data_IF_115159803172
#
_entry.id   IF_115159803172
#
_cell.length_a   1.000
_cell.length_b   1.000
_cell.length_c   1.000
_cell.angle_alpha   90.00
_cell.angle_beta   90.00
_cell.angle_gamma   90.00
#
_symmetry.space_group_name_H-M   'P 1'
#
loop_
_entity.id
_entity.type
_entity.pdbx_description
1 polymer ?
#
# COMPACT_ATOMS: atom_id res chain seq x y z
N UNK A 1 -12.91 13.04 -8.61
CA UNK A 1 -12.75 13.65 -7.01
C UNK A 1 -10.58 13.29 -8.58
N UNK A 2 -10.12 14.68 -8.84
CA UNK A 2 -8.69 14.70 -9.10
C UNK A 2 -7.61 14.81 -8.03
N UNK A 3 -7.08 13.31 -7.84
CA UNK A 3 -5.75 13.05 -7.29
C UNK A 3 -4.84 13.97 -7.53
N UNK A 4 -4.36 14.90 -6.84
CA UNK A 4 -2.97 15.41 -6.94
C UNK A 4 -2.18 14.51 -7.09
N UNK A 5 -1.08 14.15 -7.80
CA UNK A 5 -0.30 12.85 -8.06
C UNK A 5 0.84 13.43 -6.89
N UNK A 6 1.32 14.77 -6.57
CA UNK A 6 2.16 14.85 -6.06
C UNK A 6 2.45 15.11 -4.16
N UNK A 7 0.85 14.39 -4.33
CA UNK A 7 0.93 13.80 -2.84
C UNK A 7 1.18 12.35 -2.47
N UNK A 8 0.55 11.92 -3.90
CA UNK A 8 1.00 10.18 -3.71
C UNK A 8 2.84 10.29 -3.47
N UNK A 9 3.49 10.73 -4.63
CA UNK A 9 4.77 10.30 -4.11
C UNK A 9 5.48 10.80 -3.10
N UNK A 10 5.78 10.12 -1.97
CA UNK A 10 6.58 10.57 -0.97
C UNK A 10 6.80 8.87 -0.14
N UNK A 11 7.07 8.97 0.94
CA UNK A 11 7.17 8.09 1.85
C UNK A 11 5.96 7.22 2.60
N UNK A 12 5.78 6.57 2.87
CA UNK A 12 4.06 5.80 3.09
C UNK A 12 4.54 5.20 4.77
N UNK A 13 3.87 4.65 5.78
CA UNK A 13 3.91 4.00 6.46
C UNK A 13 2.80 3.37 6.72
N UNK A 14 2.31 2.13 6.08
CA UNK A 14 1.37 1.39 6.80
C UNK A 14 0.85 0.90 7.97
N UNK A 15 -0.58 2.01 8.34
CA UNK A 15 -0.59 2.10 10.25
C UNK A 15 -1.50 1.76 10.34
N UNK A 16 -2.81 1.22 9.32
CA UNK A 16 -3.47 0.55 9.69
C UNK A 16 -4.24 -0.22 8.92
N UNK A 17 -4.99 -2.03 9.00
CA UNK A 17 -4.91 -2.56 8.10
C UNK A 17 -6.65 -2.99 8.55
N UNK A 18 -7.48 -2.96 7.86
CA UNK A 18 -8.84 -3.61 7.72
C UNK A 18 -8.74 -5.06 6.84
N UNK A 19 -8.88 -5.81 7.89
CA UNK A 19 -9.22 -7.08 7.66
C UNK A 19 -10.84 -7.75 6.62
N UNK A 20 -10.52 -8.82 6.17
CA UNK A 20 -11.69 -9.24 5.32
C UNK A 20 -12.27 -10.20 6.75
N UNK A 21 -13.33 -10.76 6.68
CA UNK A 21 -14.16 -11.55 7.38
C UNK A 21 -13.31 -12.25 7.54
N UNK A 22 -12.87 -13.01 6.84
CA UNK A 22 -12.46 -14.25 6.48
C UNK A 22 -10.96 -14.64 6.08
N UNK A 23 -10.42 -13.39 7.11
CA UNK A 23 -8.75 -13.28 6.49
C UNK A 23 -8.06 -14.14 7.28
N UNK A 24 -6.94 -14.97 7.08
CA UNK A 24 -6.34 -15.68 7.41
C UNK A 24 -5.86 -15.55 8.96
N UNK A 25 -5.62 -16.20 9.67
CA UNK A 25 -4.90 -16.18 11.14
C UNK A 25 -3.59 -15.63 10.84
N UNK A 26 -3.49 -16.93 10.08
CA UNK A 26 -1.54 -16.25 10.00
C UNK A 26 -1.31 -15.06 9.85
N UNK A 27 -1.90 -14.69 8.37
CA UNK A 27 -2.01 -13.33 7.13
C UNK A 27 -2.08 -12.09 8.40
N UNK A 28 -3.32 -12.29 9.32
CA UNK A 28 -3.65 -10.99 10.49
C UNK A 28 -2.31 -10.89 11.29
N UNK A 29 -1.66 -12.05 11.88
CA UNK A 29 -1.14 -11.93 13.20
C UNK A 29 0.50 -11.16 12.23
N UNK A 30 0.68 -11.34 10.69
CA UNK A 30 1.53 -10.82 10.32
C UNK A 30 1.80 -9.39 10.55
N UNK A 31 0.34 -9.05 9.85
CA UNK A 31 0.37 -7.82 9.31
C UNK A 31 -0.16 -7.24 10.44
N UNK A 32 -0.20 -7.43 11.65
CA UNK A 32 -0.34 -6.70 12.83
C UNK A 32 1.60 -6.59 12.89
N UNK A 33 1.97 -7.59 13.09
CA UNK A 33 3.52 -7.13 13.72
C UNK A 33 4.20 -6.53 12.69
N UNK A 34 3.67 -6.46 11.40
CA UNK A 34 4.74 -5.78 10.30
C UNK A 34 4.69 -4.51 10.53
N UNK A 35 5.44 -3.68 10.05
CA UNK A 35 6.02 -2.10 9.96
C UNK A 35 6.54 -2.12 8.83
N UNK A 36 5.57 -1.57 7.71
CA UNK A 36 5.46 -1.44 6.73
C UNK A 36 6.19 -0.04 5.68
N UNK A 37 7.16 -0.12 5.24
CA UNK A 37 7.34 1.53 4.56
C UNK A 37 7.19 1.14 3.53
N UNK A 38 6.84 2.14 2.60
CA UNK A 38 6.54 1.95 1.20
C UNK A 38 6.81 3.65 0.85
N UNK A 39 7.83 3.60 -0.67
CA UNK A 39 8.60 4.96 -1.00
C UNK A 39 7.77 4.68 -2.52
N UNK A 40 6.95 6.04 -2.65
CA UNK A 40 6.56 5.87 -4.17
C UNK A 40 7.61 6.79 -4.78
N UNK A 41 7.75 7.10 -6.06
CA UNK A 41 8.79 8.33 -6.64
C UNK A 41 8.81 7.66 -7.93
N UNK A 42 8.75 8.76 -8.87
CA UNK A 42 8.87 8.93 -10.27
C UNK A 42 8.65 7.41 -11.28
N UNK A 43 7.35 7.25 -10.89
CA UNK A 43 6.86 5.88 -11.42
C UNK A 43 7.71 4.02 -10.51
N UNK A 44 8.63 4.95 -10.04
CA UNK A 44 8.93 3.34 -9.13
C UNK A 44 8.50 3.00 -7.29
N UNK A 45 8.28 2.20 -7.11
CA UNK A 45 7.99 1.75 -5.21
C UNK A 45 9.10 0.93 -5.07
N UNK A 46 9.51 1.31 -3.80
CA UNK A 46 10.28 0.27 -2.88
C UNK A 46 9.63 0.12 -1.73
N UNK A 47 9.12 -1.33 -1.22
CA UNK A 47 8.38 -1.25 0.20
C UNK A 47 9.38 -2.37 0.66
N UNK A 48 9.66 -2.09 2.34
CA UNK A 48 10.02 -2.80 3.29
C UNK A 48 9.35 -2.70 4.58
N UNK A 49 9.22 -4.60 4.79
CA UNK A 49 8.81 -4.72 6.26
C UNK A 49 9.51 -4.77 7.40
N UNK A 50 10.06 -3.88 7.62
CA UNK A 50 10.92 -3.92 8.72
C UNK A 50 10.45 -5.15 10.25
N UNK A 51 9.81 -5.76 10.71
CA UNK A 51 9.42 -6.92 11.30
C UNK A 51 10.22 -8.00 10.43
N UNK A 52 9.53 -8.55 9.16
CA UNK A 52 10.20 -9.83 8.70
C UNK A 52 11.21 -9.81 7.84
N UNK A 53 11.68 -8.20 7.90
CA UNK A 53 13.24 -7.71 7.09
C UNK A 53 13.07 -8.11 5.40
N UNK A 54 11.21 -8.23 5.41
CA UNK A 54 11.48 -8.35 3.61
C UNK A 54 11.14 -7.71 2.62
N UNK A 55 11.44 -6.99 1.44
CA UNK A 55 11.36 -6.05 0.47
C UNK A 55 11.09 -6.43 -0.23
N UNK A 56 10.42 -5.59 -1.53
CA UNK A 56 9.64 -5.54 -2.73
C UNK A 56 10.01 -4.28 -3.12
N UNK A 57 10.22 -4.36 -4.85
CA UNK A 57 10.29 -3.32 -5.15
C UNK A 57 10.01 -3.50 -6.85
N UNK A 58 9.98 -2.42 -7.31
CA UNK A 58 9.02 -2.42 -8.80
C UNK A 58 8.55 -0.85 -9.45
N UNK A 59 7.49 -1.19 -10.18
CA UNK A 59 6.79 0.04 -10.84
C UNK A 59 5.34 0.27 -10.10
N UNK A 60 5.23 1.42 -10.53
CA UNK A 60 3.75 1.96 -10.13
C UNK A 60 3.09 2.70 -11.27
N UNK A 61 1.72 2.42 -10.86
CA UNK A 61 1.06 3.09 -12.05
C UNK A 61 -0.47 4.04 -11.64
N UNK A 62 -0.50 5.40 -12.04
CA UNK A 62 -1.67 5.89 -10.92
C UNK A 62 -2.71 6.25 -12.26
N UNK A 63 -4.20 5.60 -12.29
CA UNK A 63 -4.70 6.05 -13.53
C UNK A 63 -6.25 6.51 -12.41
N UNK A 64 -6.22 7.87 -12.62
CA UNK A 64 -7.79 8.29 -11.38
C UNK A 64 -7.08 8.12 -10.12
N UNK A 65 -8.21 7.36 -9.35
CA UNK A 65 -7.42 6.79 -8.62
C UNK A 65 -7.40 5.52 -7.84
N UNK A 66 -6.95 5.11 -9.49
CA UNK A 66 -6.54 3.50 -9.02
C UNK A 66 -5.22 3.17 -9.12
N UNK A 67 -4.29 2.71 -7.98
CA UNK A 67 -2.73 2.43 -8.17
C UNK A 67 -2.69 1.25 -8.50
N UNK A 68 -1.68 0.93 -9.06
CA UNK A 68 -1.33 -0.59 -9.55
C UNK A 68 0.40 -0.64 -9.43
N UNK A 69 0.50 -1.48 -8.07
CA UNK A 69 2.15 -1.50 -8.27
C UNK A 69 2.84 -3.08 -8.72
N UNK A 70 3.55 -3.43 -9.45
CA UNK A 70 3.91 -4.08 -10.29
C UNK A 70 5.66 -4.62 -9.47
N UNK A 71 5.97 -5.94 -8.84
CA UNK A 71 6.57 -6.31 -8.72
C UNK A 71 7.98 -6.29 -9.59
N UNK A 72 9.12 -6.37 -9.61
CA UNK A 72 10.17 -6.46 -10.02
C UNK A 72 9.83 -8.48 -10.64
N UNK A 73 9.21 -9.44 -9.94
CA UNK A 73 8.95 -10.48 -10.07
C UNK A 73 7.76 -10.64 -10.70
N UNK A 74 6.95 -9.50 -11.10
CA UNK A 74 5.67 -10.00 -11.75
C UNK A 74 4.82 -9.59 -10.93
N UNK A 75 4.38 -9.86 -9.39
CA UNK A 75 3.57 -9.33 -8.50
C UNK A 75 2.62 -8.72 -8.34
N UNK A 76 1.58 -8.52 -8.98
CA UNK A 76 0.02 -6.77 -9.04
C UNK A 76 -0.08 -7.32 -7.39
N UNK A 77 -0.42 -5.75 -7.13
CA UNK A 77 -1.14 -4.94 -6.31
C UNK A 77 -2.01 -3.63 -6.62
N UNK A 78 -3.23 -3.97 -6.60
CA UNK A 78 -3.82 -3.20 -6.64
C UNK A 78 -4.91 -2.34 -5.62
N UNK A 79 -5.29 -1.14 -5.66
CA UNK A 79 -5.63 -0.57 -5.10
C UNK A 79 -6.27 0.57 -5.52
N UNK A 80 -7.45 1.11 -4.55
CA UNK A 80 -8.12 2.08 -4.95
C UNK A 80 -7.99 3.17 -3.78
N UNK A 81 -7.57 4.75 -4.47
CA UNK A 81 -7.49 5.48 -3.42
C UNK A 81 -8.51 6.00 -3.02
N UNK A 82 -9.66 6.40 -1.50
CA UNK A 82 -10.52 6.54 -1.09
C UNK A 82 -10.41 8.05 -0.65
N UNK A 83 -9.22 8.93 0.06
CA UNK A 83 -8.35 9.27 0.88
C UNK A 83 -7.07 9.40 0.34
N UNK A 84 -6.88 11.18 0.03
CA UNK A 84 -5.76 11.57 -0.11
C UNK A 84 -5.14 12.97 0.39
N UNK A 85 -4.53 12.76 1.53
CA UNK A 85 -4.05 14.46 2.20
C UNK A 85 -2.68 14.21 1.97
N UNK A 86 -1.70 15.25 2.11
CA UNK A 86 -0.84 16.09 2.10
C UNK A 86 0.26 14.60 3.37
N UNK A 87 -0.36 14.13 4.70
CA UNK A 87 0.06 13.13 5.59
C UNK A 87 -0.14 11.60 5.93
N UNK A 88 -1.77 11.48 5.39
CA UNK A 88 -2.44 10.69 5.85
C UNK A 88 -3.78 10.13 4.34
N UNK A 89 -3.57 9.02 3.93
CA UNK A 89 -4.04 8.11 2.63
C UNK A 89 -4.78 6.98 3.29
N UNK A 90 -5.96 6.94 2.68
CA UNK A 90 -7.09 5.81 2.64
C UNK A 90 -6.90 5.33 1.31
N UNK A 91 -6.60 4.00 1.10
CA UNK A 91 -6.38 3.11 -0.19
C UNK A 91 -7.29 1.42 -0.05
N UNK A 92 -8.21 1.49 -0.45
CA UNK A 92 -9.06 0.07 -0.90
C UNK A 92 -7.93 -0.80 -1.17
N UNK A 93 -7.84 -1.90 -1.09
CA UNK A 93 -7.42 -3.37 -1.05
C UNK A 93 -8.08 -4.16 -2.54
N UNK A 94 -7.83 -4.04 -3.50
CA UNK A 94 -8.53 -4.88 -4.52
C UNK A 94 -7.98 -6.15 -5.20
N UNK A 95 -7.35 -6.78 -4.31
CA UNK A 95 -6.70 -7.67 -4.79
C UNK A 95 -5.81 -8.61 -3.92
N UNK A 96 -6.70 -9.06 -2.92
CA UNK A 96 -6.01 -9.37 -1.59
C UNK A 96 -7.05 -10.13 -0.89
N UNK A 97 -6.80 -11.61 -0.28
CA UNK A 97 -8.15 -12.25 0.01
C UNK A 97 -8.31 -12.00 1.49
N UNK A 98 -6.99 -10.79 1.73
CA UNK A 98 -6.96 -11.19 3.43
C UNK A 98 -7.61 -9.18 4.01
N UNK A 99 -7.08 -8.35 3.17
CA UNK A 99 -7.44 -6.96 3.32
C UNK A 99 -8.22 -6.35 2.50
N UNK A 100 -9.38 -5.83 3.20
CA UNK A 100 -10.10 -4.80 2.37
C UNK A 100 -9.32 -2.90 2.44
N UNK A 101 -8.88 -2.74 3.43
CA UNK A 101 -8.26 -1.12 3.38
C UNK A 101 -6.72 -1.21 3.89
N UNK A 102 -5.93 -0.20 3.63
CA UNK A 102 -5.20 0.28 4.32
C UNK A 102 -4.78 1.68 4.58
N UNK A 103 -4.79 2.05 5.52
CA UNK A 103 -4.13 3.68 6.31
C UNK A 103 -2.78 3.60 6.34
N UNK A 104 -2.62 4.77 5.47
CA UNK A 104 -1.11 5.70 5.01
C UNK A 104 -0.81 6.64 5.85
N UNK A 105 0.01 6.80 6.52
CA UNK A 105 0.84 7.84 7.13
C UNK A 105 1.98 8.42 6.61
N UNK A 106 2.49 9.77 6.24
CA UNK A 106 3.97 10.13 6.03
C UNK A 106 4.18 11.08 6.99
N UNK A 107 5.15 11.29 7.31
CA UNK A 107 6.42 11.76 8.57
C UNK A 107 6.75 13.29 8.02
#
# INVERSE_FOLDING_TARGET
>A
MEIKNNYIEQKWIAAHFDFTPDCDRNAKTAYQKSIIEIVLKDGQYAAHDKYSMTSSQGTYTLEGSRLTMTSEQGKVHQYKITELGKREARVEVLNDPNLLAVELVSL
#
